data_IF_386413490989
#
_entry.id   IF_386413490989
#
_cell.length_a   1.000
_cell.length_b   1.000
_cell.length_c   1.000
_cell.angle_alpha   90.00
_cell.angle_beta   90.00
_cell.angle_gamma   90.00
#
_symmetry.space_group_name_H-M   'P 1'
#
loop_
_entity.id
_entity.type
_entity.pdbx_description
1 polymer ?
#
# COMPACT_ATOMS: atom_id res chain seq x y z
N UNK A 1 27.67 10.34 -25.96
CA UNK A 1 25.86 9.94 -25.95
C UNK A 1 25.59 8.28 -26.53
N UNK A 2 26.37 8.10 -28.58
CA UNK A 2 25.99 6.97 -29.53
C UNK A 2 26.17 5.41 -28.48
N UNK A 3 27.24 5.48 -27.70
CA UNK A 3 27.20 4.07 -26.68
C UNK A 3 26.31 3.72 -26.27
N UNK A 4 25.35 4.69 -25.32
CA UNK A 4 24.44 4.15 -24.38
C UNK A 4 23.32 4.05 -25.59
N UNK A 5 22.89 4.36 -26.86
CA UNK A 5 22.38 4.04 -27.61
C UNK A 5 22.60 2.62 -28.16
N UNK A 6 24.07 2.51 -28.56
CA UNK A 6 24.27 1.31 -29.42
C UNK A 6 24.45 0.51 -28.26
N UNK A 7 24.48 0.08 -27.00
CA UNK A 7 24.09 -1.06 -25.96
C UNK A 7 22.52 -1.25 -25.96
N UNK A 8 22.01 -0.01 -25.50
CA UNK A 8 20.51 -0.33 -25.66
C UNK A 8 20.13 -0.76 -27.25
N UNK A 9 20.73 -0.62 -28.14
CA UNK A 9 20.49 -1.15 -29.04
C UNK A 9 21.88 -2.47 -29.73
N UNK A 10 22.26 -2.80 -28.74
CA UNK A 10 23.22 -4.13 -29.05
C UNK A 10 22.68 -5.23 -29.38
N UNK A 11 22.26 -5.39 -30.85
CA UNK A 11 21.80 -6.64 -31.73
C UNK A 11 20.23 -6.98 -31.33
N UNK A 12 18.89 -6.29 -31.96
CA UNK A 12 17.61 -6.22 -31.48
C UNK A 12 17.13 -6.82 -30.64
N UNK A 13 17.85 -7.21 -29.57
CA UNK A 13 17.81 -8.09 -28.42
C UNK A 13 17.54 -6.72 -26.99
N UNK A 14 18.00 -5.91 -27.19
CA UNK A 14 18.36 -4.64 -26.13
C UNK A 14 16.65 -4.16 -25.57
N UNK A 15 15.66 -4.26 -26.29
CA UNK A 15 14.21 -4.16 -26.59
C UNK A 15 13.49 -5.01 -25.33
N UNK A 16 14.15 -6.42 -25.66
CA UNK A 16 13.00 -7.65 -25.19
C UNK A 16 13.45 -7.54 -23.39
N UNK A 17 15.32 -7.39 -23.11
CA UNK A 17 15.70 -7.35 -22.01
C UNK A 17 15.24 -6.03 -21.11
N UNK A 18 14.95 -5.07 -21.57
CA UNK A 18 14.50 -3.62 -20.89
C UNK A 18 12.79 -4.18 -20.40
N UNK A 19 12.13 -4.42 -21.31
CA UNK A 19 10.95 -5.03 -21.23
C UNK A 19 10.73 -6.41 -20.02
N UNK A 20 12.04 -7.03 -19.95
CA UNK A 20 11.69 -8.12 -19.25
C UNK A 20 11.82 -7.25 -17.40
N UNK A 21 12.91 -6.60 -17.51
CA UNK A 21 13.55 -5.70 -16.18
C UNK A 21 12.42 -5.34 -15.81
N UNK A 22 11.27 -4.34 -16.72
CA UNK A 22 10.72 -3.40 -16.15
C UNK A 22 9.31 -4.30 -15.57
N UNK A 23 8.93 -5.28 -16.55
CA UNK A 23 8.24 -6.17 -15.73
C UNK A 23 8.59 -6.69 -14.58
N UNK A 24 9.69 -7.11 -14.18
CA UNK A 24 9.87 -7.63 -13.05
C UNK A 24 9.94 -6.45 -12.18
N UNK A 25 10.77 -5.53 -12.31
CA UNK A 25 10.39 -4.27 -11.31
C UNK A 25 8.99 -3.99 -11.38
N UNK A 26 8.29 -3.77 -11.95
CA UNK A 26 6.69 -3.79 -11.89
C UNK A 26 5.96 -4.75 -11.18
N UNK A 27 6.34 -6.16 -10.79
CA UNK A 27 5.97 -6.99 -10.09
C UNK A 27 6.31 -7.16 -9.12
N UNK A 28 7.93 -6.46 -8.47
CA UNK A 28 8.26 -6.49 -7.59
C UNK A 28 7.44 -4.84 -6.56
N UNK A 29 7.34 -4.06 -7.07
CA UNK A 29 7.24 -2.90 -6.68
C UNK A 29 5.11 -3.17 -6.02
N UNK A 30 4.28 -4.08 -7.03
CA UNK A 30 3.38 -4.46 -7.08
C UNK A 30 2.84 -5.18 -6.06
N UNK A 31 4.34 -6.06 -5.66
CA UNK A 31 4.26 -7.28 -4.67
C UNK A 31 4.84 -6.25 -2.85
N UNK A 32 5.44 -5.31 -3.23
CA UNK A 32 5.91 -4.32 -1.94
C UNK A 32 4.68 -3.44 -1.51
N UNK A 33 3.81 -2.99 -2.95
CA UNK A 33 3.00 -1.91 -2.30
C UNK A 33 1.51 -3.07 -1.98
N UNK A 34 1.16 -3.80 -2.35
CA UNK A 34 -0.20 -4.79 -1.62
C UNK A 34 0.43 -5.27 -0.19
N UNK A 35 1.58 -5.49 0.14
CA UNK A 35 2.71 -5.96 1.38
C UNK A 35 1.68 -4.70 2.32
N UNK A 36 2.57 -3.25 1.92
CA UNK A 36 2.45 -2.16 2.85
C UNK A 36 0.85 -1.76 2.58
N UNK A 37 0.37 -1.83 1.48
CA UNK A 37 -1.55 -1.63 1.57
C UNK A 37 -2.27 -2.52 2.27
N UNK A 38 -1.71 -4.28 2.96
CA UNK A 38 -2.20 -5.17 3.89
C UNK A 38 -1.84 -4.30 5.30
N UNK A 39 -0.35 -4.31 5.43
CA UNK A 39 -0.23 -3.54 6.50
C UNK A 39 -0.96 -2.58 7.13
N UNK A 40 -1.27 -1.69 6.10
CA UNK A 40 -1.65 -0.06 6.18
C UNK A 40 -3.37 -0.56 6.92
N UNK A 41 -4.33 -1.86 5.74
CA UNK A 41 -5.44 -2.19 6.15
C UNK A 41 -5.71 -2.43 7.47
N UNK A 42 -4.96 -2.84 7.87
CA UNK A 42 -4.52 -4.18 8.98
C UNK A 42 -4.34 -3.07 10.22
N UNK A 43 -3.93 -2.45 10.13
CA UNK A 43 -4.30 -0.93 11.38
C UNK A 43 -5.62 -0.38 10.79
N UNK A 44 -6.18 -0.12 9.66
CA UNK A 44 -7.10 0.46 9.52
C UNK A 44 -8.41 -0.02 9.99
N UNK A 45 -8.41 -1.42 10.20
CA UNK A 45 -9.56 -2.00 10.77
C UNK A 45 -9.38 -2.06 12.41
N UNK A 46 -8.19 -1.89 13.09
CA UNK A 46 -8.24 -1.49 14.65
C UNK A 46 -9.11 0.27 14.89
N UNK A 47 -8.52 0.50 13.86
CA UNK A 47 -9.62 2.59 14.18
C UNK A 47 -11.12 2.02 14.18
N UNK A 48 -11.28 1.57 12.81
CA UNK A 48 -12.43 1.24 13.16
C UNK A 48 -13.66 0.59 14.07
N UNK A 49 -12.88 -0.43 14.88
CA UNK A 49 -13.27 -0.94 16.09
C UNK A 49 -13.08 -0.04 17.47
N UNK A 50 -12.06 0.98 17.18
CA UNK A 50 -12.32 1.55 18.51
C UNK A 50 -13.49 2.95 18.29
N UNK A 51 -13.47 3.01 17.39
CA UNK A 51 -14.43 4.23 17.35
C UNK A 51 -15.82 3.82 17.96
N UNK A 52 -16.13 2.90 17.39
CA UNK A 52 -17.49 2.36 17.78
C UNK A 52 -17.72 1.92 19.20
N UNK A 53 -16.28 1.62 20.42
CA UNK A 53 -16.40 1.01 21.22
C UNK A 53 -16.46 2.51 22.21
N UNK A 54 -15.94 3.08 22.05
CA UNK A 54 -15.78 5.18 22.66
C UNK A 54 -17.04 5.42 22.58
N UNK A 55 -17.59 5.41 21.55
CA UNK A 55 -18.85 5.90 21.08
C UNK A 55 -19.68 5.24 22.11
N UNK A 56 -19.87 3.51 22.82
CA UNK A 56 -20.85 3.32 23.41
C UNK A 56 -20.59 3.67 24.43
N UNK A 57 -19.58 3.62 25.20
CA UNK A 57 -18.85 3.77 26.07
C UNK A 57 -18.93 5.43 27.14
N UNK A 58 -19.16 6.90 25.94
CA UNK A 58 -19.69 7.91 26.45
C UNK A 58 -20.87 8.01 26.47
N UNK A 59 -22.02 6.72 25.84
CA UNK A 59 -23.38 7.22 26.22
C UNK A 59 -23.96 6.75 27.47
N UNK A 60 -23.17 5.77 27.95
CA UNK A 60 -23.66 5.31 29.45
C UNK A 60 -23.40 6.29 30.59
N UNK A 61 -21.70 7.01 30.42
CA UNK A 61 -21.58 7.76 31.41
C UNK A 61 -22.63 9.32 31.27
N UNK A 62 -22.99 9.99 30.26
CA UNK A 62 -24.25 11.00 30.19
C UNK A 62 -25.01 10.22 30.88
N UNK A 63 -25.55 9.36 30.71
CA UNK A 63 -27.07 8.86 31.56
C UNK A 63 -26.82 8.87 32.72
N UNK A 64 -25.58 8.25 33.73
CA UNK A 64 -25.30 8.05 35.14
C UNK A 64 -25.60 9.30 35.88
N UNK A 65 -24.78 10.46 34.92
CA UNK A 65 -24.89 11.75 35.58
C UNK A 65 -25.83 12.54 35.48
N UNK A 66 -27.03 12.18 34.75
CA UNK A 66 -28.66 13.09 34.35
C UNK A 66 -29.54 12.33 35.18
N UNK A 67 -29.27 11.43 36.06
CA UNK A 67 -30.49 11.18 37.47
C UNK A 67 -30.64 11.69 38.34
N UNK A 68 -31.02 12.66 38.94
CA UNK A 68 -31.69 13.56 39.73
C UNK A 68 -31.85 12.64 40.97
#
# INVERSE_FOLDING_TARGET
>A
MEQITNFLSMGNYGAYIWTAYVLTAAVMLGLLVTTLQRLRKNKAELEEFQNIQDSTKQSGHKEETARP
#
